data_IF_495169572174
#
_entry.id   IF_495169572174
#
_cell.length_a   1.000
_cell.length_b   1.000
_cell.length_c   1.000
_cell.angle_alpha   90.00
_cell.angle_beta   90.00
_cell.angle_gamma   90.00
#
_symmetry.space_group_name_H-M   'P 1'
#
loop_
_entity.id
_entity.type
_entity.pdbx_description
1 polymer ?
#
# COMPACT_ATOMS: atom_id res chain seq x y z
N UNK A 1 -8.75 -16.37 -2.79
CA UNK A 1 -8.97 -17.30 -1.17
C UNK A 1 -10.79 -17.23 -1.25
N UNK A 2 -11.11 -15.78 -1.16
CA UNK A 2 -12.93 -15.64 -0.92
C UNK A 2 -13.84 -15.96 -1.65
N UNK A 3 -13.52 -16.73 -2.87
CA UNK A 3 -14.30 -17.03 -3.90
C UNK A 3 -14.62 -18.08 -3.18
N UNK A 4 -13.83 -18.84 -3.30
CA UNK A 4 -14.06 -20.48 -3.20
C UNK A 4 -15.29 -20.43 -1.68
N UNK A 5 -14.59 -19.84 -0.60
CA UNK A 5 -15.41 -20.05 0.34
C UNK A 5 -17.11 -20.13 0.09
N UNK A 6 -17.40 -18.92 -0.33
CA UNK A 6 -18.46 -18.23 -0.79
C UNK A 6 -19.70 -19.19 -1.62
N UNK A 7 -19.36 -19.59 -2.70
CA UNK A 7 -19.83 -20.55 -3.80
C UNK A 7 -20.25 -21.68 -2.78
N UNK A 8 -19.31 -22.40 -2.12
CA UNK A 8 -19.91 -23.49 -1.62
C UNK A 8 -20.99 -23.71 -0.38
N UNK A 9 -21.45 -22.45 -0.06
CA UNK A 9 -22.34 -22.25 0.97
C UNK A 9 -23.53 -21.41 1.09
N UNK A 10 -23.35 -20.62 -0.28
CA UNK A 10 -24.80 -19.85 -0.60
C UNK A 10 -25.23 -20.26 -1.68
N UNK A 11 -26.20 -20.80 -1.78
CA UNK A 11 -27.38 -21.80 -3.45
C UNK A 11 -28.06 -20.99 -4.61
N UNK A 12 -26.64 -19.58 -4.83
CA UNK A 12 -27.13 -18.73 -5.65
C UNK A 12 -25.76 -18.25 -6.07
N UNK A 13 -25.62 -17.61 -7.70
CA UNK A 13 -24.56 -17.19 -8.45
C UNK A 13 -24.09 -15.98 -7.69
N UNK A 14 -22.92 -16.11 -6.79
CA UNK A 14 -22.07 -15.14 -6.19
C UNK A 14 -21.59 -14.16 -7.00
N UNK A 15 -21.39 -12.77 -7.46
CA UNK A 15 -20.88 -12.13 -8.10
C UNK A 15 -19.48 -11.55 -7.40
N UNK A 16 -18.28 -11.04 -7.70
CA UNK A 16 -17.45 -10.29 -6.72
C UNK A 16 -17.30 -9.05 -7.28
N UNK A 17 -18.09 -8.01 -6.27
CA UNK A 17 -17.39 -7.24 -6.61
C UNK A 17 -16.13 -6.06 -6.15
N UNK A 18 -15.36 -5.54 -7.10
CA UNK A 18 -13.95 -5.05 -6.17
C UNK A 18 -14.42 -3.77 -5.91
N UNK A 19 -13.87 -3.28 -4.41
CA UNK A 19 -13.76 -1.60 -4.52
C UNK A 19 -13.41 -0.80 -5.44
N UNK A 20 -14.25 0.32 -5.36
CA UNK A 20 -14.22 1.36 -6.86
C UNK A 20 -12.87 2.06 -6.20
N UNK A 21 -12.32 3.06 -7.38
CA UNK A 21 -11.28 4.27 -6.89
C UNK A 21 -11.97 4.64 -7.91
N UNK A 22 -11.80 6.49 -7.24
CA UNK A 22 -12.16 7.65 -8.09
C UNK A 22 -10.71 8.21 -9.12
N UNK A 23 -10.68 6.71 -10.28
CA UNK A 23 -9.70 7.67 -11.03
C UNK A 23 -9.51 9.23 -11.51
N UNK A 24 -10.63 9.62 -11.44
CA UNK A 24 -10.62 11.43 -11.58
C UNK A 24 -10.08 12.31 -10.72
N UNK A 25 -10.14 11.84 -9.39
CA UNK A 25 -9.80 12.41 -8.24
C UNK A 25 -8.12 11.93 -8.23
N UNK A 26 -7.65 11.05 -8.94
CA UNK A 26 -6.12 10.95 -8.68
C UNK A 26 -5.22 11.62 -10.21
N UNK A 27 -5.71 11.57 -11.15
CA UNK A 27 -5.22 11.82 -12.45
C UNK A 27 -4.76 12.60 -12.81
N UNK A 28 -5.41 14.21 -12.06
CA UNK A 28 -4.90 15.11 -12.35
C UNK A 28 -3.79 15.66 -10.95
N UNK A 29 -3.84 14.51 -10.31
CA UNK A 29 -2.53 14.72 -9.25
C UNK A 29 -1.20 15.33 -9.48
N UNK A 30 -0.75 16.69 -9.09
CA UNK A 30 0.56 17.43 -9.10
C UNK A 30 1.57 17.00 -7.97
N UNK A 31 2.84 16.17 -8.67
CA UNK A 31 3.51 15.72 -7.73
C UNK A 31 4.41 16.77 -7.61
N UNK A 32 4.44 16.31 -5.98
CA UNK A 32 5.27 17.61 -5.24
C UNK A 32 6.57 17.18 -5.39
N UNK A 33 7.82 18.81 -5.97
CA UNK A 33 8.96 18.25 -5.79
C UNK A 33 9.45 17.87 -5.22
N UNK A 34 9.31 17.93 -3.83
CA UNK A 34 10.08 17.69 -2.52
C UNK A 34 10.36 16.19 -2.56
N UNK A 35 8.75 15.18 -2.91
CA UNK A 35 9.55 13.81 -2.88
C UNK A 35 9.37 13.03 -4.42
N UNK A 36 9.97 14.05 -4.91
CA UNK A 36 10.40 13.10 -6.60
C UNK A 36 11.48 12.65 -6.54
N UNK A 37 11.95 11.48 -7.13
CA UNK A 37 13.27 11.03 -7.39
C UNK A 37 12.67 9.36 -6.29
N UNK A 38 14.61 9.24 -5.53
CA UNK A 38 14.46 7.74 -5.03
C UNK A 38 13.26 7.84 -3.98
N UNK A 39 11.91 8.13 -4.17
CA UNK A 39 11.15 8.32 -3.00
C UNK A 39 10.68 6.88 -2.85
N UNK A 40 10.51 6.20 -1.33
CA UNK A 40 9.45 4.96 -1.51
C UNK A 40 8.19 5.62 -0.87
N UNK A 41 7.22 5.55 -1.65
CA UNK A 41 5.74 5.84 -0.87
C UNK A 41 5.10 4.56 0.48
N UNK A 42 4.62 4.72 2.14
CA UNK A 42 4.33 3.61 2.30
C UNK A 42 2.90 4.43 3.08
N UNK A 43 1.81 4.15 2.70
CA UNK A 43 0.72 4.31 3.35
C UNK A 43 0.13 2.97 3.91
N UNK A 44 -0.07 3.22 5.04
CA UNK A 44 -0.59 2.50 6.30
C UNK A 44 -0.61 2.34 7.53
N UNK A 45 -1.36 2.11 8.53
CA UNK A 45 -1.53 2.01 9.93
C UNK A 45 -0.31 1.20 10.43
N UNK A 46 0.97 1.81 11.22
CA UNK A 46 1.84 1.89 11.72
C UNK A 46 1.67 0.79 12.63
N UNK A 47 0.90 0.45 13.69
CA UNK A 47 0.38 -0.63 14.67
C UNK A 47 -0.01 -1.37 13.80
N UNK A 48 -0.27 -1.88 12.36
CA UNK A 48 -0.98 -3.26 11.94
C UNK A 48 0.09 -3.93 10.76
N UNK A 49 0.68 -4.76 11.27
CA UNK A 49 1.60 -5.57 10.86
C UNK A 49 1.10 -6.22 9.31
N UNK A 50 0.39 -6.37 9.60
CA UNK A 50 -0.39 -6.88 8.03
C UNK A 50 -0.52 -5.74 6.58
N UNK A 51 -0.17 -4.81 6.75
CA UNK A 51 -0.02 -3.88 5.98
C UNK A 51 1.60 -3.67 5.66
N UNK A 52 3.09 -4.60 6.10
CA UNK A 52 3.92 -4.78 5.70
C UNK A 52 4.56 -3.99 5.95
N UNK A 53 4.32 -2.84 6.80
CA UNK A 53 5.78 -1.82 7.32
C UNK A 53 7.22 -2.53 7.80
N UNK A 54 6.70 -4.07 8.86
CA UNK A 54 8.10 -4.50 9.29
C UNK A 54 9.11 -4.99 8.36
N UNK A 55 8.40 -5.58 7.35
CA UNK A 55 9.31 -5.98 6.17
C UNK A 55 9.93 -5.12 5.46
N UNK A 56 9.36 -3.65 5.04
CA UNK A 56 10.02 -3.14 4.21
C UNK A 56 11.21 -2.23 5.20
N UNK A 57 10.97 -2.23 6.59
CA UNK A 57 12.24 -1.82 7.33
C UNK A 57 13.47 -3.01 7.58
N UNK A 58 13.09 -4.12 7.47
CA UNK A 58 14.23 -4.94 7.01
C UNK A 58 14.30 -4.91 5.60
N UNK A 59 13.85 -4.74 4.78
CA UNK A 59 14.33 -4.22 3.50
C UNK A 59 15.30 -3.20 3.09
N UNK A 60 15.02 -2.13 4.11
CA UNK A 60 15.60 -0.76 3.74
C UNK A 60 17.14 -0.73 3.65
N UNK A 61 18.02 -1.31 4.44
CA UNK A 61 19.19 -1.54 4.45
C UNK A 61 19.56 -1.61 3.25
N UNK A 62 19.42 -2.63 2.47
CA UNK A 62 19.95 -3.25 1.35
C UNK A 62 19.37 -2.28 0.25
N UNK A 63 18.24 -1.39 0.71
CA UNK A 63 17.91 -0.84 -0.54
C UNK A 63 18.81 0.39 -0.31
N UNK A 64 19.13 0.67 0.28
CA UNK A 64 19.72 2.14 0.85
C UNK A 64 21.68 1.61 0.10
N UNK A 65 21.90 0.44 0.28
CA UNK A 65 23.13 0.06 -0.38
C UNK A 65 23.12 0.07 -1.72
N UNK A 66 22.03 -0.13 -2.55
CA UNK A 66 21.90 -0.28 -3.67
C UNK A 66 21.68 1.22 -4.33
N UNK A 67 20.99 2.11 -3.42
CA UNK A 67 20.75 3.25 -3.84
C UNK A 67 20.53 3.90 -2.82
N UNK A 68 21.66 4.61 -2.70
CA UNK A 68 21.79 5.48 -1.18
C UNK A 68 20.92 6.95 -1.04
N UNK A 69 20.69 7.46 -2.36
CA UNK A 69 19.44 8.43 -2.11
C UNK A 69 18.10 8.32 -1.66
N UNK A 70 18.34 6.88 -1.49
CA UNK A 70 16.46 6.73 -1.46
C UNK A 70 16.02 7.23 0.20
N UNK A 71 14.33 7.83 -0.21
CA UNK A 71 14.00 7.94 0.85
C UNK A 71 12.43 7.47 1.12
N UNK A 72 12.40 7.17 2.46
CA UNK A 72 11.25 6.85 2.58
C UNK A 72 9.76 7.81 3.43
N UNK A 73 9.08 7.76 2.66
CA UNK A 73 7.74 8.25 3.29
C UNK A 73 6.65 7.29 3.85
N UNK A 74 6.63 7.66 5.18
CA UNK A 74 5.37 6.50 5.98
C UNK A 74 3.94 7.83 6.38
N UNK A 75 2.61 7.13 5.68
CA UNK A 75 2.18 8.10 5.75
C UNK A 75 0.65 7.53 6.29
N UNK A 76 0.27 8.03 7.84
CA UNK A 76 -0.64 6.86 8.19
C UNK A 76 -0.14 6.94 9.80
N UNK A 77 -1.95 7.29 10.36
CA UNK A 77 -1.67 7.54 12.27
C UNK A 77 -0.80 5.99 12.62
N UNK A 78 0.09 6.75 13.46
CA UNK A 78 0.37 5.98 14.37
C UNK A 78 0.22 6.15 15.80
N UNK A 79 -0.06 5.43 16.87
CA UNK A 79 0.23 5.99 18.12
C UNK A 79 1.83 6.46 18.82
N UNK A 80 2.14 7.50 19.39
CA UNK A 80 3.29 8.25 19.51
C UNK A 80 3.88 7.45 21.12
#
# INVERSE_FOLDING_TARGET
YARRTLVEHLGGDAVVIPNGVDVSFFADAEPKSEWQGGTIGFIGRIDEPRKGLPVLMRALPRILEARPDTRLLVAGRGDA
#
